data_IF_219573746412
#
_entry.id   IF_219573746412
#
_cell.length_a   1.000
_cell.length_b   1.000
_cell.length_c   1.000
_cell.angle_alpha   90.00
_cell.angle_beta   90.00
_cell.angle_gamma   90.00
#
_symmetry.space_group_name_H-M   'P 1'
#
loop_
_entity.id
_entity.type
_entity.pdbx_description
1 polymer ?
#
# COMPACT_ATOMS: atom_id res chain seq x y z
N UNK A 1 17.19 -9.25 9.11
CA UNK A 1 16.40 -8.03 9.12
C UNK A 1 16.01 -8.43 7.86
N UNK A 2 14.94 -9.48 7.94
CA UNK A 2 14.43 -9.91 6.89
C UNK A 2 12.98 -8.99 6.47
N UNK A 3 13.06 -8.21 5.24
CA UNK A 3 12.29 -7.12 4.58
C UNK A 3 11.51 -7.92 4.06
N UNK A 4 10.04 -8.09 4.55
CA UNK A 4 8.92 -8.63 5.10
C UNK A 4 8.25 -8.44 3.48
N UNK A 5 8.23 -10.10 2.67
CA UNK A 5 7.16 -10.42 1.91
C UNK A 5 7.29 -9.55 0.38
N UNK A 6 7.57 -9.79 -0.38
CA UNK A 6 7.39 -9.09 -1.78
C UNK A 6 5.96 -8.79 -1.84
N UNK A 7 5.05 -7.68 -2.37
CA UNK A 7 3.97 -7.27 -2.68
C UNK A 7 3.78 -8.63 -3.82
N UNK A 8 2.95 -9.34 -3.58
CA UNK A 8 2.29 -10.30 -4.77
C UNK A 8 1.00 -9.77 -5.20
N UNK A 9 0.61 -8.58 -4.53
CA UNK A 9 -0.37 -7.61 -5.77
C UNK A 9 0.60 -7.38 -7.10
N UNK A 10 -0.74 -7.25 -7.84
CA UNK A 10 0.07 -6.56 -9.12
C UNK A 10 0.03 -5.07 -8.94
N UNK A 11 0.62 -3.97 -9.74
CA UNK A 11 1.18 -2.87 -9.41
C UNK A 11 -0.55 -2.11 -9.77
N UNK A 12 -0.85 -2.65 -10.76
CA UNK A 12 -2.15 -2.36 -11.33
C UNK A 12 -3.68 -2.43 -10.42
N UNK A 13 -3.63 -3.72 -9.54
CA UNK A 13 -4.66 -3.68 -8.27
C UNK A 13 -4.65 -2.80 -7.10
N UNK A 14 -3.03 -3.02 -7.15
CA UNK A 14 -2.92 -1.75 -5.90
C UNK A 14 -3.14 0.08 -6.49
N UNK A 15 -3.26 0.55 -7.54
CA UNK A 15 -3.35 1.65 -8.39
C UNK A 15 -4.95 1.57 -8.23
N UNK A 16 -5.42 0.64 -8.11
CA UNK A 16 -7.34 0.91 -7.87
C UNK A 16 -7.88 0.96 -6.67
N UNK A 17 -6.62 0.77 -5.34
CA UNK A 17 -6.84 0.90 -3.95
C UNK A 17 -6.69 3.09 -3.87
N UNK A 18 -6.18 3.59 -4.81
CA UNK A 18 -5.92 5.01 -4.74
C UNK A 18 -7.28 5.68 -5.51
N UNK A 19 -8.04 5.03 -6.02
CA UNK A 19 -9.60 5.96 -5.97
C UNK A 19 -10.04 5.84 -4.91
N UNK A 20 -10.03 4.78 -3.63
CA UNK A 20 -10.67 5.29 -2.28
C UNK A 20 -10.26 6.25 -1.37
N UNK A 21 -10.74 7.40 -1.60
CA UNK A 21 -10.26 8.43 -0.96
C UNK A 21 -9.27 8.48 0.68
N UNK A 22 -9.94 7.28 1.64
CA UNK A 22 -9.32 6.47 2.53
C UNK A 22 -8.22 5.78 2.35
N UNK A 23 -7.79 5.29 1.53
CA UNK A 23 -6.42 5.45 1.00
C UNK A 23 -5.36 5.98 1.34
N UNK A 24 -5.87 7.08 -0.20
CA UNK A 24 -5.18 8.31 -0.20
C UNK A 24 -5.22 9.00 1.23
N UNK A 25 -5.85 9.13 2.57
CA UNK A 25 -5.93 9.85 3.44
C UNK A 25 -4.42 9.12 4.16
N UNK A 26 -4.21 7.72 4.17
CA UNK A 26 -3.54 6.79 4.72
C UNK A 26 -2.34 7.05 4.30
N UNK A 27 -1.94 7.47 3.17
CA UNK A 27 -0.66 7.66 2.17
C UNK A 27 -0.42 9.01 2.77
N UNK A 28 -1.06 9.89 2.90
CA UNK A 28 -0.86 11.35 3.36
C UNK A 28 -0.50 11.15 4.40
N UNK A 29 -1.01 11.13 5.51
CA UNK A 29 -0.67 10.98 6.69
C UNK A 29 0.76 10.41 6.89
N UNK A 30 0.90 8.74 6.34
CA UNK A 30 2.01 8.10 5.99
C UNK A 30 3.63 9.25 5.69
N UNK A 31 2.85 9.74 4.38
CA UNK A 31 4.10 10.71 3.65
C UNK A 31 4.20 11.76 4.39
N UNK A 32 3.43 12.58 5.52
CA UNK A 32 3.56 13.42 6.34
C UNK A 32 4.61 13.35 7.37
N UNK A 33 4.37 12.01 8.20
CA UNK A 33 5.30 11.58 9.34
C UNK A 33 6.60 11.38 8.87
N UNK A 34 6.74 10.73 7.82
CA UNK A 34 7.83 10.30 7.31
C UNK A 34 8.58 11.72 6.67
N UNK A 35 7.92 12.65 5.74
CA UNK A 35 8.71 13.83 5.65
C UNK A 35 8.64 14.97 7.24
N UNK A 36 8.17 14.45 8.37
CA UNK A 36 8.30 15.28 9.43
C UNK A 36 9.87 15.00 9.96
N UNK A 37 10.02 13.50 10.06
CA UNK A 37 11.35 12.64 10.32
C UNK A 37 12.25 12.50 9.79
N UNK A 38 12.21 13.02 8.24
CA UNK A 38 13.18 12.92 7.46
C UNK A 38 13.77 14.18 7.75
N UNK A 39 13.07 15.23 7.71
CA UNK A 39 13.13 16.70 7.95
C UNK A 39 13.36 17.20 6.63
N UNK A 40 13.16 16.60 5.18
CA UNK A 40 13.01 16.75 3.95
C UNK A 40 12.00 16.31 2.98
N UNK A 41 11.81 16.80 2.31
CA UNK A 41 10.77 15.92 1.17
C UNK A 41 11.22 14.34 0.47
N UNK A 42 10.88 13.54 0.83
CA UNK A 42 10.84 11.79 0.96
C UNK A 42 10.21 11.61 -0.58
N UNK A 43 9.42 12.31 -1.05
CA UNK A 43 8.98 12.19 -2.38
C UNK A 43 7.67 11.59 -1.93
N UNK A 44 6.50 11.86 -2.24
CA UNK A 44 5.34 11.18 -2.42
C UNK A 44 5.07 10.10 -3.29
N UNK A 45 5.99 9.66 -4.03
CA UNK A 45 6.13 8.71 -5.28
C UNK A 45 6.42 7.58 -4.06
N UNK A 46 7.73 7.56 -3.76
CA UNK A 46 8.58 6.44 -2.56
C UNK A 46 7.45 6.58 -1.36
N UNK A 47 6.75 7.02 -0.96
CA UNK A 47 5.72 7.18 0.38
C UNK A 47 5.10 6.50 -0.51
N UNK A 48 3.95 6.48 -1.44
CA UNK A 48 3.41 6.00 -2.11
C UNK A 48 3.56 4.46 -2.65
N UNK A 49 4.36 4.32 -3.25
CA UNK A 49 5.24 2.77 -3.65
C UNK A 49 5.49 1.63 -1.95
N UNK A 50 5.58 2.92 -1.03
CA UNK A 50 5.99 1.64 0.29
C UNK A 50 4.26 1.62 1.17
N UNK A 51 3.75 2.54 1.15
CA UNK A 51 2.63 2.29 1.75
C UNK A 51 1.33 1.16 0.93
N UNK A 52 1.91 1.13 -0.64
CA UNK A 52 0.70 0.57 -1.13
C UNK A 52 1.76 -1.18 -1.18
N UNK A 53 2.56 -1.30 -1.32
CA UNK A 53 3.29 -2.80 -0.77
C UNK A 53 2.93 -2.80 0.76
N UNK A 54 3.30 -2.01 1.97
CA UNK A 54 3.20 -2.63 3.51
C UNK A 54 1.69 -2.46 3.97
N UNK A 55 1.22 -1.20 3.89
CA UNK A 55 -0.23 -1.17 3.84
C UNK A 55 -1.53 -1.89 3.06
N UNK A 56 -0.99 -1.37 2.14
CA UNK A 56 -2.37 -2.33 0.61
C UNK A 56 -2.78 -3.38 1.50
N UNK A 57 -1.99 -4.47 1.95
CA UNK A 57 -2.76 -5.73 1.80
C UNK A 57 -3.11 -6.00 3.54
N UNK A 58 -2.95 -4.75 4.58
CA UNK A 58 -3.62 -5.28 5.50
C UNK A 58 -4.86 -4.21 5.16
N UNK A 59 -4.62 -3.23 4.89
CA UNK A 59 -6.01 -2.24 4.23
C UNK A 59 -7.22 -3.27 3.71
N UNK A 60 -6.44 -3.87 2.40
CA UNK A 60 -7.44 -5.16 1.62
C UNK A 60 -8.24 -6.33 2.27
N UNK A 61 -6.82 -6.58 3.77
CA UNK A 61 -7.18 -7.95 4.55
C UNK A 61 -8.75 -7.33 5.46
N UNK A 62 -8.43 -6.43 5.60
CA UNK A 62 -9.46 -5.55 6.25
C UNK A 62 -10.61 -4.98 6.40
N UNK A 63 -10.68 -4.43 4.89
CA UNK A 63 -11.60 -3.74 4.49
C UNK A 63 -12.72 -4.44 3.14
N UNK A 64 -11.26 -4.98 2.49
CA UNK A 64 -11.96 -6.00 1.34
C UNK A 64 -11.56 -7.24 1.40
N UNK A 65 -11.91 -7.67 2.06
CA UNK A 65 -11.25 -9.61 2.28
C UNK A 65 -11.88 -10.65 1.20
N UNK A 66 -12.48 -10.20 0.72
CA UNK A 66 -13.28 -10.98 -0.73
C UNK A 66 -12.11 -10.53 -2.18
N UNK A 67 -11.81 -9.29 -2.20
CA UNK A 67 -10.90 -9.13 -3.22
C UNK A 67 -9.73 -9.74 -2.66
N UNK A 68 -9.21 -9.49 -1.51
CA UNK A 68 -8.00 -10.03 -1.07
C UNK A 68 -7.90 -11.11 -1.25
N UNK A 69 -9.17 -12.23 -0.92
CA UNK A 69 -8.75 -13.75 -1.49
C UNK A 69 -8.42 -14.11 -2.65
N UNK A 70 -9.09 -13.12 -3.56
CA UNK A 70 -9.21 -13.17 -4.74
C UNK A 70 -7.70 -13.49 -5.38
N UNK A 71 -7.58 -11.72 -5.17
CA UNK A 71 -6.35 -11.56 -5.42
C UNK A 71 -4.69 -12.49 -4.96
N UNK A 72 -4.89 -12.98 -3.83
CA UNK A 72 -4.29 -14.15 -3.21
C UNK A 72 -3.88 -15.38 -3.90
N UNK A 73 -5.52 -15.62 -4.80
CA UNK A 73 -5.50 -16.92 -5.47
C UNK A 73 -4.99 -17.00 -6.69
N UNK A 74 -5.17 -15.85 -7.33
CA UNK A 74 -4.87 -15.13 -9.01
C UNK A 74 -3.54 -15.32 -9.18
N UNK A 75 -2.33 -14.76 -7.94
CA UNK A 75 -0.95 -15.21 -8.44
C UNK A 75 -0.43 -16.42 -8.02
N UNK A 76 -1.36 -17.82 -7.88
CA UNK A 76 -0.96 -18.94 -7.43
C UNK A 76 -1.15 -20.03 -8.77
N UNK A 77 -1.50 -19.19 -9.76
CA UNK A 77 -1.53 -20.00 -11.09
C UNK A 77 -0.78 -19.10 -12.32
#
# INVERSE_FOLDING_TARGET
>A
MEFLQGAFMKINELRELLKDKRVIEEINKHLWIESQKAGYSIGIERATDEWLRLYAEGWLKYNKPKEYLKLKNKSKH
#
